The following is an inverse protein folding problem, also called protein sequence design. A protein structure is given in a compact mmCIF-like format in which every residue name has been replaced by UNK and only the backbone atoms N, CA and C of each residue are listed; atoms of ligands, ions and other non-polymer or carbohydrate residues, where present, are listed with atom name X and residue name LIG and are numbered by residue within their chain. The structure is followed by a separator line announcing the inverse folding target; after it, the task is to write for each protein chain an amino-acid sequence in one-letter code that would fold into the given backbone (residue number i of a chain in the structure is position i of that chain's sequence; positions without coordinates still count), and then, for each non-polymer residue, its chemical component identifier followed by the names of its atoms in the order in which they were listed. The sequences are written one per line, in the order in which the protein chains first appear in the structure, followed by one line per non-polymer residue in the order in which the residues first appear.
data_IF_844795507976
#
_entry.id   IF_844795507976
#
_cell.length_a   1.000
_cell.length_b   1.000
_cell.length_c   1.000
_cell.angle_alpha   90.00
_cell.angle_beta   90.00
_cell.angle_gamma   90.00
#
_symmetry.space_group_name_H-M   'P 1'
#
loop_
_entity.id
_entity.type
_entity.pdbx_description
1 polymer ?
#
# COMPACT_ATOMS: atom_id res chain seq x y z
N UNK A 1 -11.55 -19.78 -30.56
CA UNK A 1 -12.04 -18.65 -29.12
C UNK A 1 -11.26 -18.80 -28.25
N UNK A 2 -10.11 -18.22 -28.11
CA UNK A 2 -9.55 -17.93 -26.62
C UNK A 2 -10.34 -17.25 -25.47
N UNK A 3 -10.57 -17.71 -24.63
CA UNK A 3 -11.64 -17.13 -23.72
C UNK A 3 -10.73 -15.90 -23.08
N UNK A 4 -11.34 -14.51 -23.12
CA UNK A 4 -10.48 -13.59 -22.57
C UNK A 4 -10.76 -13.52 -21.04
N UNK A 5 -9.05 -13.85 -20.80
CA UNK A 5 -8.80 -13.52 -19.01
C UNK A 5 -8.36 -12.85 -18.66
N UNK A 6 -8.69 -11.74 -19.38
CA UNK A 6 -8.29 -10.50 -18.48
C UNK A 6 -9.46 -9.92 -17.09
N UNK A 7 -8.68 -9.85 -16.54
CA UNK A 7 -9.75 -9.58 -15.02
C UNK A 7 -10.24 -7.67 -15.60
N UNK A 8 -11.28 -7.84 -15.29
CA UNK A 8 -11.79 -6.26 -15.71
C UNK A 8 -11.46 -5.32 -15.17
N UNK A 9 -11.05 -4.38 -15.98
CA UNK A 9 -10.26 -2.78 -15.68
C UNK A 9 -11.43 -1.97 -14.36
N UNK A 10 -11.61 -2.55 -13.06
CA UNK A 10 -12.53 -1.85 -12.21
C UNK A 10 -12.04 -0.97 -11.65
N UNK A 11 -12.18 0.27 -12.47
CA UNK A 11 -11.98 1.94 -11.61
C UNK A 11 -13.83 1.34 -10.76
N UNK A 12 -13.57 2.51 -9.25
CA UNK A 12 -14.60 2.75 -8.69
C UNK A 12 -15.86 3.55 -9.31
N UNK A 13 -16.84 3.37 -9.20
CA UNK A 13 -17.89 4.60 -10.49
C UNK A 13 -17.76 5.58 -9.63
N UNK A 14 -18.81 6.38 -10.04
CA UNK A 14 -18.88 7.56 -9.31
C UNK A 14 -20.38 7.56 -8.72
N UNK A 15 -21.06 8.47 -7.38
CA UNK A 15 -21.72 8.17 -7.14
C UNK A 15 -23.27 9.61 -7.13
N UNK A 16 -24.22 9.18 -7.05
CA UNK A 16 -25.69 9.72 -6.62
C UNK A 16 -25.46 10.51 -5.71
N UNK A 17 -26.20 11.05 -5.17
CA UNK A 17 -26.19 11.79 -3.38
C UNK A 17 -27.55 11.75 -2.71
N UNK A 18 -27.63 11.69 -1.72
CA UNK A 18 -28.97 11.69 -0.30
C UNK A 18 -30.16 10.59 -0.42
N UNK A 19 -30.41 10.37 1.27
CA UNK A 19 -30.43 10.82 1.97
C UNK A 19 -31.23 10.01 3.44
N UNK A 20 -31.00 10.46 4.19
CA UNK A 20 -31.42 10.29 5.88
C UNK A 20 -32.24 8.53 6.32
N UNK A 21 -32.25 8.28 7.32
CA UNK A 21 -32.54 8.29 8.36
C UNK A 21 -32.64 7.32 9.84
N UNK A 22 -33.45 7.27 10.80
CA UNK A 22 -32.79 6.57 11.96
C UNK A 22 -34.19 5.70 12.68
N UNK A 23 -34.39 5.61 13.95
CA UNK A 23 -33.20 5.24 15.55
C UNK A 23 -34.09 4.06 16.03
N UNK A 24 -32.86 3.13 17.08
CA UNK A 24 -33.17 2.47 17.96
C UNK A 24 -33.73 1.15 18.09
N UNK A 25 -34.19 0.39 18.66
CA UNK A 25 -34.02 0.24 20.83
C UNK A 25 -33.10 -1.40 20.99
N UNK A 26 -32.38 -1.37 21.89
CA UNK A 26 -32.67 -1.00 23.14
C UNK A 26 -32.55 -2.78 24.02
N UNK A 27 -31.79 -3.38 25.17
CA UNK A 27 -31.45 -4.59 25.69
C UNK A 27 -30.75 -5.60 25.64
N UNK A 28 -30.51 -6.40 26.22
CA UNK A 28 -29.83 -6.27 27.70
C UNK A 28 -28.93 -7.45 28.03
N UNK A 29 -27.87 -7.45 28.91
CA UNK A 29 -26.69 -7.52 28.95
C UNK A 29 -26.93 -8.97 30.26
N UNK A 30 -26.62 -10.37 29.52
CA UNK A 30 -26.06 -11.60 30.43
C UNK A 30 -25.44 -12.76 29.48
N UNK A 31 -25.08 -12.82 28.26
CA UNK A 31 -24.36 -13.58 27.49
C UNK A 31 -22.66 -12.95 27.44
N UNK A 32 -22.91 -12.10 27.33
CA UNK A 32 -21.01 -11.16 27.28
C UNK A 32 -20.13 -11.68 28.11
N UNK A 33 -20.63 -12.25 28.83
CA UNK A 33 -19.36 -12.94 30.08
C UNK A 33 -18.49 -14.16 29.38
N UNK A 34 -19.05 -15.12 29.15
CA UNK A 34 -19.45 -16.48 28.77
C UNK A 34 -18.74 -16.07 27.23
N UNK A 35 -18.81 -15.65 26.49
CA UNK A 35 -17.88 -14.95 25.13
C UNK A 35 -16.66 -14.72 25.37
N UNK A 36 -16.58 -13.55 26.48
CA UNK A 36 -15.31 -13.41 26.96
C UNK A 36 -13.99 -13.72 27.22
N UNK A 37 -15.10 -14.94 28.45
CA UNK A 37 -14.07 -16.18 28.64
C UNK A 37 -13.64 -17.07 27.67
N UNK A 38 -14.64 -17.77 26.53
CA UNK A 38 -14.32 -18.41 25.10
C UNK A 38 -13.04 -17.97 24.55
N UNK A 39 -13.12 -16.19 24.40
CA UNK A 39 -12.27 -15.40 23.42
C UNK A 39 -10.87 -15.38 24.18
N UNK A 40 -10.84 -15.57 25.72
CA UNK A 40 -9.56 -15.19 26.59
C UNK A 40 -8.64 -16.78 26.10
N UNK A 41 -9.35 -17.28 26.78
CA UNK A 41 -8.74 -19.07 26.31
C UNK A 41 -8.54 -19.39 25.21
N UNK A 42 -8.98 -18.95 24.24
CA UNK A 42 -8.62 -19.03 22.43
C UNK A 42 -7.56 -17.90 22.73
N UNK A 43 -7.32 -17.13 22.68
CA UNK A 43 -5.74 -16.16 23.06
C UNK A 43 -4.96 -16.63 23.57
N UNK A 44 -4.65 -17.20 24.89
CA UNK A 44 -4.03 -17.71 25.91
C UNK A 44 -3.50 -18.95 24.68
N UNK A 45 -4.62 -19.88 24.57
CA UNK A 45 -3.70 -21.12 23.83
C UNK A 45 -2.99 -21.02 22.50
N UNK A 46 -3.25 -20.00 21.96
CA UNK A 46 -2.45 -19.44 20.70
C UNK A 46 -1.42 -18.34 21.16
N UNK A 47 -0.99 -17.84 21.78
CA UNK A 47 0.41 -17.61 22.32
C UNK A 47 1.15 -18.54 22.97
N UNK A 48 0.18 -19.71 24.03
CA UNK A 48 1.03 -20.62 23.95
C UNK A 48 1.73 -21.91 23.13
N UNK A 49 1.24 -21.88 21.87
CA UNK A 49 1.21 -22.59 21.02
C UNK A 49 2.48 -21.76 19.97
N UNK A 50 2.22 -20.90 20.21
CA UNK A 50 3.09 -19.43 19.31
C UNK A 50 4.64 -19.87 19.79
N UNK A 51 4.76 -19.22 21.10
CA UNK A 51 6.12 -20.16 22.13
C UNK A 51 6.77 -20.86 21.88
N UNK A 52 6.25 -22.44 21.25
CA UNK A 52 7.10 -23.27 21.36
C UNK A 52 7.57 -23.57 19.92
N UNK A 53 7.97 -22.65 19.72
CA UNK A 53 8.72 -22.40 17.56
C UNK A 53 9.34 -21.33 17.72
N UNK A 54 10.35 -21.28 18.71
CA UNK A 54 11.45 -20.39 18.29
C UNK A 54 12.80 -21.29 18.21
N UNK A 55 12.94 -21.46 16.96
CA UNK A 55 14.28 -22.13 16.48
C UNK A 55 14.45 -21.53 15.19
N UNK A 56 14.95 -20.40 14.83
CA UNK A 56 15.53 -19.82 13.34
C UNK A 56 17.02 -19.55 13.79
N UNK A 57 17.91 -19.71 13.47
CA UNK A 57 19.00 -19.27 13.15
C UNK A 57 19.25 -17.92 12.13
N UNK A 58 19.72 -16.71 12.50
CA UNK A 58 20.13 -15.58 11.55
C UNK A 58 21.32 -15.57 11.17
N UNK A 59 22.13 -16.37 12.07
CA UNK A 59 23.54 -15.76 11.61
C UNK A 59 24.17 -16.51 10.34
N UNK A 60 23.71 -16.55 8.96
CA UNK A 60 25.03 -16.91 8.08
C UNK A 60 24.31 -16.52 6.99
N UNK A 61 24.56 -15.39 6.35
CA UNK A 61 24.15 -14.64 4.67
C UNK A 61 24.90 -13.56 4.05
N UNK A 62 26.10 -13.71 3.97
CA UNK A 62 27.03 -12.98 3.28
C UNK A 62 26.20 -12.33 1.81
N UNK A 63 26.56 -11.29 1.36
CA UNK A 63 26.12 -10.39 0.79
C UNK A 63 26.42 -11.13 -1.05
N UNK A 64 25.79 -11.88 -1.23
CA UNK A 64 25.56 -11.69 -2.94
C UNK A 64 25.22 -10.43 -3.54
N UNK A 65 25.66 -9.83 -4.82
CA UNK A 65 24.70 -9.03 -5.67
C UNK A 65 23.34 -9.31 -6.03
N UNK A 66 22.81 -7.91 -6.21
CA UNK A 66 21.29 -7.85 -6.26
C UNK A 66 20.86 -8.46 -7.69
N UNK A 67 21.27 -8.74 -8.70
CA UNK A 67 21.08 -9.28 -10.08
C UNK A 67 20.45 -10.72 -9.93
N UNK A 68 21.60 -11.18 -9.18
CA UNK A 68 21.85 -12.42 -9.15
C UNK A 68 20.70 -12.96 -8.22
N UNK A 69 20.29 -12.27 -6.87
CA UNK A 69 18.87 -12.44 -6.09
C UNK A 69 17.53 -12.03 -7.10
N UNK A 70 17.73 -11.57 -8.09
CA UNK A 70 16.56 -11.60 -8.75
C UNK A 70 16.25 -12.54 -9.28
N UNK A 71 17.78 -12.98 -10.52
CA UNK A 71 17.53 -14.10 -11.44
C UNK A 71 17.18 -15.69 -10.54
N UNK A 72 17.95 -16.30 -9.71
CA UNK A 72 18.16 -17.16 -8.79
C UNK A 72 16.35 -16.64 -8.38
N UNK A 73 16.30 -16.27 -7.89
CA UNK A 73 14.55 -16.26 -7.13
C UNK A 73 13.73 -15.99 -7.93
N UNK A 74 13.80 -15.78 -9.47
CA UNK A 74 12.53 -15.93 -10.51
C UNK A 74 12.66 -17.32 -10.95
N UNK A 75 13.87 -17.82 -10.88
CA UNK A 75 14.03 -19.20 -11.85
C UNK A 75 13.42 -20.25 -10.52
N UNK A 76 13.99 -20.25 -9.16
CA UNK A 76 13.47 -21.37 -8.08
C UNK A 76 11.69 -21.06 -7.74
N UNK A 77 11.19 -19.86 -8.15
CA UNK A 77 9.76 -19.33 -7.91
C UNK A 77 9.41 -20.15 -9.51
N UNK A 78 10.09 -20.00 -10.66
CA UNK A 78 9.50 -20.31 -11.89
C UNK A 78 9.85 -22.61 -11.61
N UNK A 79 10.52 -22.45 -11.15
CA UNK A 79 10.37 -24.40 -11.14
C UNK A 79 9.79 -24.65 -9.94
N UNK A 80 9.37 -24.04 -9.11
CA UNK A 80 8.22 -24.36 -7.91
C UNK A 80 6.99 -24.18 -8.46
N UNK A 81 6.66 -23.45 -9.55
CA UNK A 81 5.41 -23.16 -10.41
C UNK A 81 5.38 -24.32 -11.60
N UNK A 82 6.71 -24.79 -11.60
CA UNK A 82 6.16 -25.97 -12.77
C UNK A 82 6.36 -27.40 -12.14
N UNK A 83 6.70 -27.58 -11.00
CA UNK A 83 6.34 -28.46 -10.14
C UNK A 83 4.31 -28.30 -10.14
N UNK A 84 3.21 -29.44 -10.41
CA UNK A 84 2.26 -29.55 -10.18
C UNK A 84 1.96 -29.48 -9.12
N UNK A 85 1.08 -28.69 -8.00
CA UNK A 85 1.03 -28.91 -6.63
C UNK A 85 0.36 -30.30 -6.19
N UNK A 86 0.82 -31.38 -5.22
CA UNK A 86 0.46 -32.35 -5.15
C UNK A 86 -1.69 -32.11 -4.95
N UNK A 87 -2.15 -33.05 -5.80
CA UNK A 87 -3.20 -32.98 -5.93
C UNK A 87 -4.16 -32.32 -4.98
N UNK A 88 -4.42 -30.66 -5.56
CA UNK A 88 -5.33 -29.86 -4.88
C UNK A 88 -6.56 -30.55 -5.17
N UNK A 89 -7.37 -31.52 -4.13
CA UNK A 89 -8.34 -31.77 -3.94
C UNK A 89 -9.63 -30.62 -3.57
N UNK A 90 -10.21 -30.34 -4.72
CA UNK A 90 -10.81 -28.87 -4.57
C UNK A 90 -10.66 -28.28 -4.78
N UNK A 91 -9.57 -27.57 -5.41
CA UNK A 91 -8.96 -26.49 -6.06
C UNK A 91 -9.73 -26.09 -7.11
N UNK A 92 -10.34 -26.92 -8.29
CA UNK A 92 -11.09 -26.84 -9.45
C UNK A 92 -12.71 -26.36 -8.88
N UNK A 93 -12.75 -26.12 -7.56
CA UNK A 93 -14.65 -26.08 -7.14
C UNK A 93 -14.02 -24.41 -6.51
N UNK A 94 -12.83 -23.94 -5.53
CA UNK A 94 -12.50 -23.01 -5.19
C UNK A 94 -12.79 -21.98 -6.04
N UNK A 95 -11.85 -22.47 -7.02
CA UNK A 95 -11.06 -21.13 -8.43
C UNK A 95 -13.00 -21.18 -8.93
N UNK A 96 -13.74 -22.21 -8.96
CA UNK A 96 -14.50 -21.84 -10.39
C UNK A 96 -15.76 -20.57 -9.04
N UNK A 97 -15.77 -21.22 -8.24
CA UNK A 97 -16.57 -20.06 -7.27
C UNK A 97 -16.42 -18.81 -7.15
N UNK A 98 -14.47 -18.67 -6.76
CA UNK A 98 -13.97 -17.55 -6.83
C UNK A 98 -14.23 -16.15 -8.36
N UNK A 99 -14.31 -17.39 -9.62
CA UNK A 99 -13.88 -17.03 -11.08
C UNK A 99 -15.68 -16.23 -10.87
N UNK A 100 -16.50 -16.88 -10.48
CA UNK A 100 -18.07 -16.83 -10.27
C UNK A 100 -18.29 -15.63 -9.25
N UNK A 101 -17.74 -15.21 -8.28
CA UNK A 101 -18.34 -14.01 -7.56
C UNK A 101 -17.24 -12.78 -7.92
N UNK A 102 -16.04 -13.04 -8.40
CA UNK A 102 -15.57 -11.88 -9.38
C UNK A 102 -15.98 -11.53 -10.70
N UNK A 103 -16.38 -12.62 -11.16
CA UNK A 103 -17.40 -12.25 -12.31
C UNK A 103 -18.39 -11.41 -12.30
N UNK A 104 -18.91 -10.89 -11.30
CA UNK A 104 -20.14 -9.94 -11.12
C UNK A 104 -19.08 -8.62 -10.97
N UNK A 105 -20.25 -7.29 -11.58
CA UNK A 105 -20.07 -6.55 -11.62
C UNK A 105 -20.10 -5.50 -10.31
N UNK A 106 -18.70 -5.41 -9.78
CA UNK A 106 -18.37 -4.46 -8.42
C UNK A 106 -19.25 -3.07 -8.53
N UNK A 107 -20.23 -2.91 -7.60
CA UNK A 107 -20.85 -1.88 -6.97
C UNK A 107 -20.45 -0.97 -5.75
N UNK A 108 -20.26 0.35 -5.95
CA UNK A 108 -20.10 1.10 -4.58
C UNK A 108 -21.03 1.51 -3.70
N UNK A 109 -21.15 0.54 -2.31
CA UNK A 109 -21.83 0.78 -1.24
C UNK A 109 -21.89 2.12 -0.68
N UNK A 110 -22.41 3.31 -0.67
CA UNK A 110 -22.25 4.75 -0.79
C UNK A 110 -22.20 4.92 1.09
N UNK A 111 -23.25 3.84 1.82
CA UNK A 111 -23.59 3.89 2.63
C UNK A 111 -22.10 3.46 4.46
N UNK A 112 -21.79 2.29 3.40
CA UNK A 112 -20.37 1.53 3.98
C UNK A 112 -19.35 2.72 3.26
N UNK A 113 -18.98 2.76 2.42
CA UNK A 113 -17.61 4.17 2.05
C UNK A 113 -17.73 5.37 2.88
N UNK A 114 -19.05 6.30 2.65
CA UNK A 114 -18.95 7.25 4.09
C UNK A 114 -18.76 6.75 5.29
N UNK A 115 -18.92 5.70 5.98
CA UNK A 115 -18.72 4.93 7.41
C UNK A 115 -17.57 4.93 7.20
N UNK A 116 -16.61 4.34 6.51
CA UNK A 116 -15.34 3.83 6.52
C UNK A 116 -14.84 5.29 6.20
N UNK A 117 -15.23 6.86 5.54
CA UNK A 117 -14.69 7.67 5.68
C UNK A 117 -14.59 8.80 6.60
N UNK A 118 -15.30 8.17 7.51
CA UNK A 118 -15.72 9.58 8.86
C UNK A 118 -15.15 8.47 9.45
N UNK A 119 -15.03 7.10 9.83
CA UNK A 119 -14.07 6.67 10.29
C UNK A 119 -12.54 7.07 10.41
N UNK A 120 -12.09 7.06 9.62
CA UNK A 120 -10.55 7.33 8.80
C UNK A 120 -10.61 9.15 9.13
N UNK A 121 -11.54 9.76 8.85
CA UNK A 121 -11.43 10.97 9.34
C UNK A 121 -10.83 11.38 11.21
N UNK A 122 -11.89 10.76 11.71
CA UNK A 122 -12.04 11.60 13.01
C UNK A 122 -11.45 10.26 14.07
N UNK A 123 -11.01 9.11 13.55
CA UNK A 123 -9.66 8.19 14.48
C UNK A 123 -8.45 8.25 13.78
N UNK A 124 -7.88 8.31 12.42
CA UNK A 124 -6.86 8.51 12.22
C UNK A 124 -6.51 10.30 12.05
N UNK A 125 -6.89 11.15 11.23
CA UNK A 125 -6.59 12.25 10.97
C UNK A 125 -5.70 12.07 9.76
N UNK A 126 -5.66 10.92 9.06
CA UNK A 126 -4.47 10.80 8.32
C UNK A 126 -3.85 11.60 7.03
N UNK A 127 -5.16 12.75 6.67
CA UNK A 127 -4.51 13.78 5.31
C UNK A 127 -3.33 14.63 6.42
N UNK A 128 -3.85 15.20 7.60
CA UNK A 128 -3.29 16.52 8.26
C UNK A 128 -1.58 15.55 8.92
N UNK A 129 -1.55 14.41 8.86
CA UNK A 129 -1.06 13.26 9.38
C UNK A 129 0.30 12.62 8.19
N UNK A 130 -0.12 12.47 7.55
CA UNK A 130 0.43 11.97 6.43
C UNK A 130 1.84 13.14 5.70
N UNK A 131 2.12 14.11 6.28
CA UNK A 131 3.13 14.85 5.85
C UNK A 131 3.64 15.89 7.09
N UNK A 132 4.96 15.58 7.60
CA UNK A 132 5.70 16.48 8.20
C UNK A 132 5.74 17.86 7.37
N UNK A 133 5.18 18.56 7.72
CA UNK A 133 5.19 20.52 7.55
C UNK A 133 5.52 21.36 8.74
N UNK A 134 6.15 21.94 8.43
CA UNK A 134 6.72 24.07 9.09
C UNK A 134 6.05 24.39 10.17
N UNK A 135 4.29 24.11 10.05
CA UNK A 135 3.13 24.26 10.83
C UNK A 135 2.64 23.24 11.41
N UNK A 136 2.77 22.05 11.61
CA UNK A 136 2.80 20.70 12.31
C UNK A 136 4.20 20.14 13.17
N UNK A 137 5.08 20.23 12.95
CA UNK A 137 6.27 19.93 13.26
C UNK A 137 7.82 20.97 13.48
N UNK A 138 7.32 22.24 14.60
CA UNK A 138 7.72 23.31 15.04
C UNK A 138 9.19 22.78 14.88
N UNK A 139 10.35 24.29 14.95
CA UNK A 139 11.07 24.14 15.70
C UNK A 139 11.61 23.61 17.09
N UNK A 140 12.44 22.83 17.11
CA UNK A 140 12.12 22.29 18.56
C UNK A 140 11.19 21.35 19.14
N UNK A 141 10.29 20.99 18.45
CA UNK A 141 9.27 19.78 18.38
C UNK A 141 9.71 18.15 18.38
N UNK A 142 9.49 17.07 18.16
CA UNK A 142 9.80 15.82 18.43
C UNK A 142 8.81 15.17 17.28
N UNK A 143 9.52 14.46 16.26
CA UNK A 143 9.14 13.66 15.56
C UNK A 143 8.99 12.45 15.82
N UNK A 144 7.56 11.29 16.33
CA UNK A 144 7.92 10.14 16.57
C UNK A 144 7.96 9.21 14.94
N UNK A 145 8.32 7.93 14.88
CA UNK A 145 8.67 7.38 13.62
C UNK A 145 7.58 6.16 13.79
N UNK A 146 7.00 6.08 12.53
CA UNK A 146 5.70 5.54 13.00
C UNK A 146 5.82 3.18 13.39
N UNK A 147 6.75 3.11 12.74
CA UNK A 147 7.16 1.57 13.17
C UNK A 147 8.12 1.23 14.50
N UNK A 148 8.62 2.36 15.11
CA UNK A 148 9.54 1.92 15.91
C UNK A 148 9.17 3.30 17.02
N UNK A 149 9.51 3.14 18.32
CA UNK A 149 9.57 3.66 19.19
C UNK A 149 10.61 4.59 19.45
N UNK A 150 11.28 5.22 17.91
CA UNK A 150 12.66 6.25 18.07
C UNK A 150 11.64 7.80 17.90
N UNK A 151 12.57 8.90 18.38
CA UNK A 151 12.26 10.37 18.09
C UNK A 151 13.07 10.97 17.17
N UNK A 152 12.93 11.85 16.41
CA UNK A 152 13.82 12.69 16.30
C UNK A 152 13.40 14.56 16.76
N UNK A 153 14.21 14.95 16.79
CA UNK A 153 13.81 16.66 17.04
C UNK A 153 14.32 17.87 16.26
N UNK A 154 13.44 18.15 15.90
CA UNK A 154 13.15 19.49 14.80
C UNK A 154 14.29 20.69 15.02
N UNK A 155 15.42 20.16 14.32
CA UNK A 155 16.55 21.41 14.33
C UNK A 155 16.36 21.65 13.29
N UNK A 156 17.16 23.07 13.08
CA UNK A 156 17.15 24.28 11.66
C UNK A 156 17.24 23.47 10.57
N UNK A 157 18.06 22.53 10.44
CA UNK A 157 18.49 21.69 9.11
C UNK A 157 17.09 21.06 8.65
N UNK A 158 16.43 20.48 9.58
CA UNK A 158 15.23 19.66 9.09
C UNK A 158 13.80 20.55 8.78
N UNK A 159 13.98 21.59 9.96
CA UNK A 159 12.53 22.39 9.86
C UNK A 159 12.72 23.00 8.12
N UNK A 160 14.15 23.45 7.93
CA UNK A 160 13.76 24.26 6.72
C UNK A 160 14.21 23.41 5.46
N UNK A 161 13.98 22.41 5.91
CA UNK A 161 13.91 21.20 4.57
C UNK A 161 12.58 20.60 4.27
N UNK A 162 11.78 20.52 5.44
CA UNK A 162 10.59 20.43 5.90
C UNK A 162 9.35 21.01 4.89
N UNK A 163 8.17 20.69 4.10
CA UNK A 163 7.40 21.84 3.41
C UNK A 163 6.67 22.79 4.34
N UNK A 164 6.37 23.72 4.27
CA UNK A 164 5.74 25.10 4.83
C UNK A 164 4.02 24.23 4.79
N UNK A 165 3.15 23.87 4.73
CA UNK A 165 2.00 23.00 4.45
C UNK A 165 2.17 22.21 3.11
N UNK A 166 0.90 21.32 3.83
CA UNK A 166 1.06 20.04 2.69
C UNK A 166 0.44 20.40 1.34
N UNK A 167 0.47 20.14 0.52
CA UNK A 167 0.42 20.73 -0.96
C UNK A 167 -0.64 19.92 -1.76
N UNK A 168 -1.22 19.64 -0.75
CA UNK A 168 -3.20 19.06 -1.36
C UNK A 168 -4.17 20.22 -0.96
N UNK A 169 -4.98 20.13 -2.15
CA UNK A 169 -6.06 20.78 -1.64
C UNK A 169 -7.22 20.25 -0.78
N UNK A 170 -7.48 20.67 0.37
CA UNK A 170 -9.06 20.22 1.14
C UNK A 170 -9.92 19.95 -0.20
N UNK A 171 -9.98 19.42 -1.13
CA UNK A 171 -10.64 19.11 -2.09
C UNK A 171 -11.53 17.75 -2.04
N UNK A 172 -12.73 17.51 -2.09
CA UNK A 172 -13.29 15.79 -2.36
C UNK A 172 -12.99 16.03 -3.81
N UNK A 173 -12.98 14.28 -3.98
CA UNK A 173 -12.10 14.14 -5.26
C UNK A 173 -13.22 12.97 -5.58
N UNK A 174 -13.96 12.58 -7.05
CA UNK A 174 -14.98 11.66 -7.33
C UNK A 174 -13.94 10.47 -7.45
N UNK A 175 -13.12 10.36 -8.47
CA UNK A 175 -12.49 9.15 -9.19
C UNK A 175 -10.81 9.49 -8.44
N UNK A 176 -10.52 8.16 -7.67
CA UNK A 176 -9.06 8.40 -7.03
C UNK A 176 -7.91 6.95 -7.60
N UNK A 177 -7.04 6.55 -8.54
CA UNK A 177 -6.48 5.15 -8.83
C UNK A 177 -5.31 5.12 -7.75
N UNK A 178 -5.17 4.21 -7.18
CA UNK A 178 -4.34 3.55 -6.47
C UNK A 178 -3.90 2.67 -6.67
N UNK A 179 -2.26 2.57 -7.64
CA UNK A 179 -1.74 1.79 -8.65
C UNK A 179 -0.81 1.29 -7.64
N UNK A 180 -0.77 -0.03 -7.34
CA UNK A 180 0.33 -1.16 -6.88
C UNK A 180 1.22 -1.50 -7.77
N UNK A 181 1.95 -2.47 -7.34
CA UNK A 181 3.09 -3.11 -8.20
C UNK A 181 3.03 -4.40 -8.58
N UNK A 182 1.69 -5.05 -8.34
CA UNK A 182 1.29 -6.09 -9.19
C UNK A 182 1.62 -7.02 -10.01
N UNK A 183 2.03 -7.99 -10.17
CA UNK A 183 2.23 -8.67 -11.25
C UNK A 183 0.86 -8.64 -12.33
N UNK A 184 -0.21 -9.03 -11.72
CA UNK A 184 -1.85 -9.17 -12.41
C UNK A 184 -1.87 -7.97 -13.20
N UNK A 185 -1.12 -6.50 -13.22
CA UNK A 185 -1.41 -5.53 -14.03
C UNK A 185 -0.92 -5.89 -15.58
N UNK A 186 0.12 -7.24 -15.68
CA UNK A 186 0.45 -7.18 -16.91
C UNK A 186 -0.21 -7.83 -17.61
N UNK A 187 -0.29 -7.25 -19.08
CA UNK A 187 -1.08 -7.33 -20.24
C UNK A 187 -2.65 -7.22 -19.35
N UNK A 188 -2.79 -6.69 -18.15
CA UNK A 188 -4.44 -6.08 -18.24
C UNK A 188 -4.95 -5.45 -19.25
N UNK A 189 -4.24 -4.40 -20.31
CA UNK A 189 -4.43 -3.05 -20.72
C UNK A 189 -5.51 -1.64 -19.72
N UNK A 190 -5.21 -1.86 -18.44
CA UNK A 190 -5.60 -1.22 -17.49
C UNK A 190 -4.90 0.07 -17.53
N UNK A 191 -4.45 0.63 -18.51
CA UNK A 191 -3.46 1.71 -18.41
C UNK A 191 -4.42 3.15 -19.16
N UNK A 192 -5.37 3.30 -19.74
CA UNK A 192 -6.59 4.17 -20.04
C UNK A 192 -7.17 4.71 -18.84
N UNK A 193 -8.07 3.44 -18.42
CA UNK A 193 -8.79 3.83 -17.26
C UNK A 193 -7.76 4.08 -15.74
N UNK A 194 -6.63 4.02 -15.30
CA UNK A 194 -6.09 4.43 -14.59
C UNK A 194 -5.98 6.09 -14.81
N UNK A 195 -5.47 5.55 -16.03
CA UNK A 195 -5.53 7.43 -16.53
C UNK A 195 -6.47 8.29 -16.84
N UNK A 196 -7.71 7.56 -16.85
CA UNK A 196 -9.20 8.37 -16.70
C UNK A 196 -9.34 9.04 -15.30
N UNK A 197 -9.00 8.69 -13.77
CA UNK A 197 -9.27 9.26 -12.76
C UNK A 197 -8.58 10.63 -12.48
N UNK A 198 -9.54 11.50 -11.74
CA UNK A 198 -8.74 12.68 -11.36
C UNK A 198 -7.56 12.33 -10.48
N UNK A 199 -7.25 11.62 -10.12
CA UNK A 199 -5.78 11.44 -8.90
C UNK A 199 -5.37 10.10 -9.15
N UNK A 200 -4.06 10.10 -9.27
CA UNK A 200 -3.48 9.18 -9.32
C UNK A 200 -2.22 8.44 -8.40
N UNK A 201 -2.16 7.59 -7.10
CA UNK A 201 -0.78 7.66 -6.53
C UNK A 201 -0.30 6.29 -7.35
N UNK A 202 0.92 6.26 -7.05
CA UNK A 202 1.87 4.83 -7.05
C UNK A 202 2.91 4.91 -6.15
N UNK A 203 3.53 3.65 -6.05
CA UNK A 203 3.79 3.21 -4.87
C UNK A 203 5.45 2.51 -5.46
N UNK A 204 6.18 3.47 -4.53
CA UNK A 204 7.86 2.91 -4.60
C UNK A 204 8.64 2.93 -6.25
N UNK A 205 8.19 4.23 -6.40
CA UNK A 205 8.85 4.25 -8.21
C UNK A 205 8.60 3.25 -9.15
N UNK A 206 7.50 3.00 -9.38
CA UNK A 206 7.32 1.94 -10.05
C UNK A 206 7.45 2.18 -11.69
N UNK A 207 8.20 1.43 -12.47
CA UNK A 207 8.45 1.88 -13.78
C UNK A 207 7.01 2.06 -14.65
N UNK A 208 7.43 3.40 -15.56
CA UNK A 208 5.65 3.97 -16.15
C UNK A 208 6.45 4.04 -17.57
N UNK A 209 7.26 3.17 -18.15
CA UNK A 209 7.87 3.32 -19.69
C UNK A 209 6.75 3.13 -20.27
N UNK A 210 7.47 3.12 -21.74
CA UNK A 210 6.67 3.04 -22.73
C UNK A 210 6.12 1.24 -22.82
N UNK A 211 6.49 0.39 -22.55
CA UNK A 211 5.96 -1.04 -22.48
C UNK A 211 4.97 -1.24 -21.46
N UNK A 212 5.02 -0.70 -20.31
CA UNK A 212 4.04 -0.67 -19.19
C UNK A 212 3.03 0.44 -19.09
N UNK A 213 3.08 1.40 -19.82
CA UNK A 213 2.40 2.35 -20.04
C UNK A 213 0.77 1.86 -20.37
N UNK A 214 0.84 0.93 -21.51
CA UNK A 214 -0.65 0.44 -21.77
C UNK A 214 -1.26 -0.48 -20.84
N UNK A 215 -0.88 -0.84 -19.31
CA UNK A 215 -1.28 -1.43 -18.66
C UNK A 215 -1.66 -0.95 -17.19
N UNK A 216 -0.53 -0.01 -16.92
CA UNK A 216 -0.45 0.60 -15.78
C UNK A 216 -0.53 2.23 -15.29
N UNK A 217 -0.97 3.30 -16.70
CA UNK A 217 -1.11 4.51 -17.21
C UNK A 217 0.16 5.06 -17.18
N UNK A 218 0.36 6.62 -17.42
CA UNK A 218 1.26 7.06 -17.46
C UNK A 218 1.02 8.23 -16.21
N UNK A 219 -0.50 8.60 -15.95
CA UNK A 219 -0.78 9.90 -15.08
C UNK A 219 -0.40 9.43 -13.63
N UNK A 220 0.58 10.52 -12.94
CA UNK A 220 0.88 9.92 -11.52
C UNK A 220 0.14 12.08 -10.79
N UNK A 221 0.43 11.69 -9.83
CA UNK A 221 0.21 12.96 -9.12
C UNK A 221 0.96 12.95 -7.55
N UNK A 222 0.70 11.32 -7.03
CA UNK A 222 1.55 10.95 -5.96
C UNK A 222 2.54 9.54 -6.61
N UNK A 223 3.99 9.74 -6.30
CA UNK A 223 4.97 8.74 -6.21
C UNK A 223 5.53 8.64 -5.01
N UNK A 224 5.08 7.91 -4.10
CA UNK A 224 5.81 7.30 -2.95
C UNK A 224 7.58 6.52 -3.36
N UNK A 225 8.11 6.82 -2.84
CA UNK A 225 9.42 6.62 -2.37
C UNK A 225 10.17 5.85 -0.97
N UNK A 226 10.13 4.66 -0.62
CA UNK A 226 10.75 4.25 0.63
C UNK A 226 12.33 5.00 0.34
N UNK A 227 12.76 5.81 1.76
CA UNK A 227 14.25 5.96 1.87
C UNK A 227 15.26 5.04 1.08
N UNK A 228 14.81 3.77 1.51
CA UNK A 228 16.29 2.63 1.59
C UNK A 228 16.25 2.31 -0.12
N UNK A 229 14.88 3.03 -1.05
CA UNK A 229 15.47 2.63 -2.53
C UNK A 229 16.77 3.89 -3.25
N UNK A 230 16.99 5.02 -2.54
CA UNK A 230 17.92 6.06 -2.37
C UNK A 230 19.20 5.69 -2.15
N UNK A 231 19.61 4.76 -0.99
CA UNK A 231 20.21 4.13 -0.75
C UNK A 231 20.51 2.78 -1.90
N UNK A 232 19.38 2.16 -1.89
CA UNK A 232 20.06 0.46 -2.57
C UNK A 232 19.99 0.79 -3.88
N UNK A 233 19.44 1.60 -4.54
CA UNK A 233 19.43 1.78 -6.26
C UNK A 233 20.44 2.72 -6.57
N UNK A 234 20.56 3.93 -5.73
CA UNK A 234 21.00 4.79 -6.38
C UNK A 234 22.44 5.26 -5.82
N UNK A 235 23.05 4.22 -4.84
CA UNK A 235 24.06 4.35 -3.89
C UNK A 235 24.08 5.57 -3.09
N UNK A 236 22.70 6.23 -2.56
CA UNK A 236 22.53 7.06 -1.49
C UNK A 236 22.97 8.52 -2.59
N UNK A 237 22.73 8.42 -3.86
CA UNK A 237 22.78 9.72 -4.83
C UNK A 237 24.00 9.83 -4.23
N UNK A 238 25.41 9.52 -4.30
CA UNK A 238 26.67 9.37 -4.38
C UNK A 238 27.37 9.58 -6.13
N UNK A 239 26.86 7.79 -6.56
CA UNK A 239 27.52 8.06 -7.95
C UNK A 239 26.07 7.88 -9.00
N UNK A 240 25.05 7.40 -8.91
CA UNK A 240 23.89 7.01 -9.56
C UNK A 240 22.94 8.03 -9.45
N UNK A 241 23.75 9.44 -9.55
CA UNK A 241 22.73 10.78 -9.18
C UNK A 241 21.72 10.64 -11.24
N UNK A 242 22.50 10.32 -11.84
CA UNK A 242 21.86 10.87 -13.08
C UNK A 242 20.63 9.47 -13.64
N UNK A 243 21.10 8.35 -13.14
CA UNK A 243 19.96 7.19 -13.02
C UNK A 243 18.78 7.45 -11.57
N UNK A 244 19.02 8.16 -11.05
CA UNK A 244 17.82 8.67 -10.14
C UNK A 244 17.13 9.92 -10.75
N UNK A 245 17.57 10.93 -11.67
CA UNK A 245 16.69 11.72 -12.32
C UNK A 245 16.33 11.35 -13.47
N UNK A 246 16.69 10.35 -14.55
CA UNK A 246 15.79 9.66 -14.81
C UNK A 246 15.05 9.02 -15.38
N UNK A 247 15.07 8.06 -13.87
CA UNK A 247 14.02 6.98 -13.37
C UNK A 247 12.85 8.27 -12.72
N UNK A 248 12.74 9.28 -12.05
CA UNK A 248 11.98 10.33 -11.63
C UNK A 248 11.27 11.44 -12.93
N UNK A 249 11.92 11.39 -13.87
CA UNK A 249 11.87 12.38 -14.90
C UNK A 249 10.04 12.11 -15.03
N UNK A 250 10.11 10.63 -15.41
CA UNK A 250 9.02 9.75 -16.30
C UNK A 250 8.04 10.76 -15.36
N UNK A 251 7.54 10.92 -14.13
CA UNK A 251 6.51 11.31 -13.53
C UNK A 251 5.97 12.92 -13.36
N UNK A 252 7.06 13.75 -14.66
CA UNK A 252 6.76 15.10 -14.67
C UNK A 252 6.71 15.96 -13.38
N UNK A 253 5.55 16.44 -12.90
CA UNK A 253 4.99 17.31 -11.60
C UNK A 253 4.90 16.86 -10.86
N UNK A 254 5.05 15.28 -10.44
CA UNK A 254 4.12 14.81 -9.88
C UNK A 254 4.73 14.58 -8.14
N UNK A 255 4.47 15.08 -6.89
CA UNK A 255 4.74 14.34 -5.66
C UNK A 255 5.85 13.19 -5.59
N UNK A 256 6.36 13.69 -5.09
CA UNK A 256 7.24 12.40 -4.91
C UNK A 256 7.43 12.38 -3.68
N UNK A 257 6.97 11.31 -3.03
CA UNK A 257 6.48 11.04 -1.41
C UNK A 257 7.08 10.20 -0.46
N UNK A 258 8.00 10.98 0.24
CA UNK A 258 9.18 10.35 0.83
C UNK A 258 8.37 9.66 2.43
N UNK A 259 8.28 8.66 2.81
CA UNK A 259 8.18 8.11 4.48
C UNK A 259 9.28 8.15 4.96
N UNK A 260 10.30 9.36 5.12
CA UNK A 260 11.18 9.41 5.90
C UNK A 260 11.37 8.97 7.44
N UNK A 261 10.12 9.05 7.64
CA UNK A 261 10.20 9.12 9.56
C UNK A 261 9.32 7.63 10.37
N UNK A 262 8.86 7.07 9.11
CA UNK A 262 8.49 5.74 9.26
C UNK A 262 8.76 4.48 9.44
N UNK A 263 10.17 4.41 9.05
CA UNK A 263 11.41 3.48 9.95
C UNK A 263 12.52 4.50 9.58
N UNK A 264 13.42 4.15 10.76
CA UNK A 264 14.67 4.81 11.27
C UNK A 264 15.63 4.43 9.86
N UNK A 265 15.50 4.83 8.54
CA UNK A 265 16.51 4.61 7.76
C UNK A 265 17.81 5.39 7.84
N UNK A 266 18.91 5.31 7.47
CA UNK A 266 20.10 5.90 7.28
C UNK A 266 20.48 7.10 6.56
N UNK A 267 19.11 8.04 6.62
CA UNK A 267 18.86 9.19 5.85
C UNK A 267 18.47 10.10 6.59
N UNK A 268 18.67 10.62 8.30
CA UNK A 268 18.39 11.20 8.96
C UNK A 268 19.05 10.86 10.48
#
# INVERSE_FOLDING_TARGET
MTKDTSVPCQLLPESPAESNMRTHFISKPLLGHILFIIVLGALLALVLVGLKHNDVDFRSFTPKTIDDRIQDGCEDCRKKLQKEPDTCNGCRKLISKVLKDYSLKWTKNETNHQKLRSLLINNCNGFQKAFVTQSNSPLGTTITYDGEKRVRTVNEDLFNKIPKNAHFSNKILDTCAVVGNGGILVNSSCGEAIDSAQFVIRCNLPPINKDYGKHVGKKTNIVTANPTIIQKKYSGLREYRRGFVDDVSVYGESLLFLPAFSLPSALA
#
